data_IF_538358312889
#
_entry.id   IF_538358312889
#
_cell.length_a   1.000
_cell.length_b   1.000
_cell.length_c   1.000
_cell.angle_alpha   90.00
_cell.angle_beta   90.00
_cell.angle_gamma   90.00
#
_symmetry.space_group_name_H-M   'P 1'
#
loop_
_entity.id
_entity.type
_entity.pdbx_description
1 polymer ?
#
# COMPACT_ATOMS: atom_id res chain seq x y z
N UNK A 1 13.22 22.87 -1.76
CA UNK A 1 14.11 22.76 -3.08
C UNK A 1 13.35 21.11 -3.14
N UNK A 2 12.80 21.03 -4.41
CA UNK A 2 12.19 19.74 -4.53
C UNK A 2 13.17 18.77 -4.96
N UNK A 3 13.94 17.59 -4.68
CA UNK A 3 15.30 16.73 -4.91
C UNK A 3 15.24 16.47 -6.31
N UNK A 4 15.87 16.50 -7.30
CA UNK A 4 15.89 15.99 -8.35
C UNK A 4 15.52 14.64 -8.63
N UNK A 5 15.25 14.24 -9.77
CA UNK A 5 15.02 12.71 -10.03
C UNK A 5 16.19 11.76 -10.36
N UNK A 6 17.43 12.34 -10.64
CA UNK A 6 18.79 11.45 -10.09
C UNK A 6 19.10 11.13 -8.64
N UNK A 7 19.19 12.38 -8.46
CA UNK A 7 19.36 11.88 -6.84
C UNK A 7 18.27 11.18 -6.03
N UNK A 8 16.97 11.52 -6.83
CA UNK A 8 16.02 10.44 -5.75
C UNK A 8 16.44 8.61 -6.02
N UNK A 9 16.45 9.02 -7.36
CA UNK A 9 16.56 7.13 -8.03
C UNK A 9 18.32 6.86 -7.40
N UNK A 10 19.27 7.58 -7.31
CA UNK A 10 20.11 6.91 -6.25
C UNK A 10 19.61 6.54 -4.82
N UNK A 11 18.77 7.72 -3.97
CA UNK A 11 18.51 6.91 -2.88
C UNK A 11 17.92 6.29 -2.86
N UNK A 12 16.54 5.72 -3.95
CA UNK A 12 16.56 4.84 -4.22
C UNK A 12 16.76 3.56 -4.30
N UNK A 13 17.58 3.49 -5.26
CA UNK A 13 18.69 2.45 -5.22
C UNK A 13 19.58 2.08 -4.14
N UNK A 14 20.31 2.41 -3.37
CA UNK A 14 20.61 2.57 -2.08
C UNK A 14 20.08 1.92 -0.74
N UNK A 15 18.41 2.53 -0.45
CA UNK A 15 17.58 2.18 0.52
C UNK A 15 16.31 1.45 0.37
N UNK A 16 15.99 1.70 -1.09
CA UNK A 16 15.20 0.41 -0.96
C UNK A 16 13.65 1.34 -1.47
N UNK A 17 13.75 3.02 -0.99
CA UNK A 17 12.47 3.13 -0.56
C UNK A 17 12.27 5.11 -1.11
N UNK A 18 11.59 5.48 -1.01
CA UNK A 18 11.32 7.19 -1.24
C UNK A 18 10.68 7.39 -0.25
N UNK A 19 10.21 8.57 0.41
CA UNK A 19 9.02 8.95 1.39
C UNK A 19 8.92 10.66 1.20
N UNK A 20 7.54 10.68 1.91
CA UNK A 20 7.02 12.09 2.13
C UNK A 20 7.40 13.09 0.49
N UNK A 21 7.39 12.48 -0.67
CA UNK A 21 7.09 13.32 -2.03
C UNK A 21 5.84 13.81 -1.64
N UNK A 22 5.52 15.30 -1.87
CA UNK A 22 4.05 15.83 -2.49
C UNK A 22 3.70 15.76 -3.76
N UNK A 23 2.58 14.49 -3.80
CA UNK A 23 1.77 14.45 -5.10
C UNK A 23 0.39 15.36 -5.04
N UNK A 24 -0.36 15.10 -4.53
CA UNK A 24 -1.67 15.57 -4.83
C UNK A 24 -1.40 17.57 -3.74
N UNK A 25 -2.44 18.16 -4.57
CA UNK A 25 -2.75 19.83 -4.45
C UNK A 25 -3.89 20.26 -2.72
N UNK A 26 -3.91 20.64 -2.51
CA UNK A 26 -5.15 20.82 -1.87
C UNK A 26 -6.54 20.69 -2.04
N UNK A 27 -6.60 21.12 -3.72
CA UNK A 27 -7.90 20.72 -4.44
C UNK A 27 -7.70 19.31 -4.92
N UNK A 28 -7.11 18.54 -4.90
CA UNK A 28 -6.98 17.02 -5.85
C UNK A 28 -7.54 17.09 -4.67
N UNK A 29 -6.76 16.61 -3.16
CA UNK A 29 -6.67 15.76 -2.01
C UNK A 29 -8.01 16.02 -1.64
N UNK A 30 -8.75 17.10 -1.75
CA UNK A 30 -10.05 17.16 -1.39
C UNK A 30 -11.02 16.63 -1.93
N UNK A 31 -10.87 16.50 -3.50
CA UNK A 31 -11.59 15.83 -4.69
C UNK A 31 -11.87 14.34 -4.00
N UNK A 32 -11.17 13.91 -4.14
CA UNK A 32 -10.62 12.32 -3.74
C UNK A 32 -10.81 11.98 -2.39
N UNK A 33 -10.71 12.64 -1.47
CA UNK A 33 -11.48 12.72 -0.15
C UNK A 33 -12.85 12.67 -0.43
N UNK A 34 -13.37 13.11 -0.69
CA UNK A 34 -14.86 13.38 -1.09
C UNK A 34 -14.93 12.48 -2.25
N UNK A 35 -14.45 11.80 -3.02
CA UNK A 35 -14.81 10.37 -3.79
C UNK A 35 -15.05 9.40 -2.71
N UNK A 36 -14.09 9.25 -2.36
CA UNK A 36 -13.37 8.36 -1.37
C UNK A 36 -14.77 8.18 -0.15
N UNK A 37 -14.93 9.15 0.32
CA UNK A 37 -16.12 9.38 1.40
C UNK A 37 -16.88 9.16 0.97
N UNK A 38 -17.92 8.96 -0.43
CA UNK A 38 -19.29 8.40 -1.23
C UNK A 38 -18.68 7.03 -1.36
N UNK A 39 -17.42 6.35 -1.68
CA UNK A 39 -17.42 4.76 -1.73
C UNK A 39 -17.33 4.51 0.04
N UNK A 40 -16.83 5.28 0.81
CA UNK A 40 -17.47 4.78 2.33
C UNK A 40 -18.80 4.47 2.51
N UNK A 41 -19.72 5.49 2.41
CA UNK A 41 -20.93 5.69 2.60
C UNK A 41 -21.77 4.20 1.87
N UNK A 42 -21.47 4.06 0.71
CA UNK A 42 -22.06 2.98 -0.20
C UNK A 42 -21.49 1.87 0.63
N UNK A 43 -20.48 1.51 0.71
CA UNK A 43 -19.52 0.00 1.01
C UNK A 43 -19.86 -0.21 2.51
N UNK A 44 -19.87 0.77 3.35
CA UNK A 44 -19.25 1.03 4.81
C UNK A 44 -17.45 0.68 5.27
N UNK A 45 -17.01 1.57 6.17
CA UNK A 45 -16.01 0.77 6.58
C UNK A 45 -15.33 -0.40 6.63
N UNK A 46 -16.19 -1.45 6.84
CA UNK A 46 -15.14 -2.94 6.76
C UNK A 46 -15.16 -3.19 5.41
N UNK A 47 -15.88 -2.88 4.18
CA UNK A 47 -15.50 -3.19 3.26
C UNK A 47 -14.55 -2.24 2.80
N UNK A 48 -14.00 -1.11 3.16
CA UNK A 48 -13.89 -0.04 2.49
C UNK A 48 -12.00 -0.12 3.12
N UNK A 49 -12.02 -0.44 4.35
CA UNK A 49 -11.19 -0.96 5.15
C UNK A 49 -9.57 -1.72 4.26
N UNK A 50 -10.10 -3.14 3.29
CA UNK A 50 -9.50 -3.51 2.71
C UNK A 50 -10.15 -4.03 1.26
N UNK A 51 -11.14 -4.23 0.89
CA UNK A 51 -11.91 -4.78 -0.45
C UNK A 51 -11.84 -3.98 -1.34
N UNK A 52 -11.51 -2.66 -1.96
CA UNK A 52 -11.59 -2.18 -2.34
C UNK A 52 -10.34 -2.12 -3.24
N UNK A 53 -10.11 -3.10 -4.34
CA UNK A 53 -9.12 -3.39 -5.40
C UNK A 53 -9.56 -3.53 -6.34
N UNK A 54 -8.42 -3.01 -7.51
CA UNK A 54 -8.17 -2.93 -8.67
C UNK A 54 -9.48 -2.09 -9.23
N UNK A 55 -10.55 -0.96 -8.22
CA UNK A 55 -11.23 -0.44 -8.56
C UNK A 55 -10.76 1.17 -9.29
N UNK A 56 -9.58 0.93 -9.81
CA UNK A 56 -9.32 2.44 -10.76
C UNK A 56 -9.56 2.06 -12.29
N UNK A 57 -10.23 0.40 -12.54
CA UNK A 57 -11.13 -0.11 -13.90
C UNK A 57 -12.36 0.67 -13.78
N UNK A 58 -13.40 0.48 -12.79
CA UNK A 58 -14.28 0.83 -12.22
C UNK A 58 -14.66 2.35 -11.82
N UNK A 59 -13.54 3.30 -11.22
CA UNK A 59 -13.31 4.59 -11.40
C UNK A 59 -12.70 5.62 -11.98
N UNK A 60 -13.03 6.59 -13.11
CA UNK A 60 -12.51 7.52 -13.15
C UNK A 60 -11.40 8.32 -12.48
N UNK A 61 -11.42 8.75 -11.58
CA UNK A 61 -10.88 9.54 -10.62
C UNK A 61 -10.20 8.70 -9.75
N UNK A 62 -10.11 7.15 -9.83
CA UNK A 62 -8.90 6.01 -8.83
C UNK A 62 -8.35 6.05 -9.93
N UNK A 63 -8.32 5.98 -11.38
CA UNK A 63 -7.51 6.04 -12.65
C UNK A 63 -6.54 7.56 -12.45
N UNK A 64 -6.93 8.19 -12.47
CA UNK A 64 -6.36 9.37 -12.33
C UNK A 64 -5.27 9.47 -11.82
N UNK A 65 -5.55 8.61 -9.71
CA UNK A 65 -4.71 8.55 -9.23
C UNK A 65 -3.76 7.71 -9.62
N UNK A 66 -3.93 6.37 -10.31
CA UNK A 66 -2.83 5.74 -10.77
C UNK A 66 -1.67 5.98 -11.98
N UNK A 67 -2.28 7.16 -12.57
CA UNK A 67 -1.85 7.97 -13.61
C UNK A 67 -1.42 9.38 -13.58
N UNK A 68 -1.18 9.51 -12.13
CA UNK A 68 -0.99 11.11 -11.65
C UNK A 68 0.22 11.23 -12.36
N UNK A 69 0.61 12.80 -12.91
CA UNK A 69 1.83 13.23 -13.20
C UNK A 69 3.14 12.79 -12.44
N UNK A 70 2.90 13.80 -11.36
CA UNK A 70 3.66 13.77 -10.27
C UNK A 70 4.65 12.31 -9.57
N UNK A 71 3.55 11.37 -9.85
CA UNK A 71 3.83 9.86 -9.47
C UNK A 71 4.10 9.30 -10.63
N UNK A 72 3.70 9.66 -11.63
CA UNK A 72 4.60 8.69 -13.15
C UNK A 72 6.10 9.54 -13.06
N UNK A 73 5.90 10.69 -12.64
CA UNK A 73 7.76 10.95 -12.88
C UNK A 73 8.91 10.52 -12.20
N UNK A 74 8.37 10.05 -10.87
CA UNK A 74 9.28 9.41 -10.05
C UNK A 74 9.48 7.91 -10.41
N UNK A 75 8.13 7.63 -10.89
CA UNK A 75 8.25 5.85 -11.52
C UNK A 75 9.14 5.62 -12.81
N UNK A 76 8.60 6.47 -13.57
CA UNK A 76 9.45 6.26 -14.18
C UNK A 76 11.20 6.58 -14.08
N UNK A 77 11.34 7.48 -13.10
CA UNK A 77 12.91 7.32 -12.90
C UNK A 77 13.42 6.30 -12.48
N UNK A 78 12.72 5.48 -11.81
CA UNK A 78 13.26 4.18 -11.01
C UNK A 78 13.07 2.81 -11.86
N UNK A 79 11.92 2.86 -12.40
CA UNK A 79 11.74 1.80 -13.98
C UNK A 79 11.81 2.08 -15.23
N UNK A 80 12.23 3.34 -15.43
CA UNK A 80 12.06 3.38 -16.86
C UNK A 80 11.11 4.17 -17.64
N UNK A 81 10.97 4.23 -18.99
CA UNK A 81 9.80 5.25 -19.49
C UNK A 81 9.05 4.41 -19.55
N UNK A 82 8.87 2.85 -20.23
CA UNK A 82 7.37 1.94 -20.05
C UNK A 82 7.29 1.76 -19.16
N UNK A 83 5.51 1.90 -18.66
CA UNK A 83 5.55 1.30 -17.28
C UNK A 83 4.09 0.65 -17.21
N UNK A 84 3.40 -0.20 -17.05
CA UNK A 84 2.48 -1.41 -16.72
C UNK A 84 2.24 -0.84 -15.33
N UNK A 85 0.93 -0.07 -15.22
CA UNK A 85 0.08 -0.38 -13.88
C UNK A 85 -0.61 -1.67 -13.32
N UNK A 86 -0.10 -2.53 -12.67
CA UNK A 86 0.03 -3.54 -12.37
C UNK A 86 -1.79 -4.24 -11.35
N UNK A 87 -1.34 -3.24 -10.48
CA UNK A 87 -2.82 -3.35 -9.44
C UNK A 87 -2.55 -2.08 -8.63
N UNK A 88 -3.95 -1.89 -8.39
CA UNK A 88 -3.91 -0.79 -6.95
C UNK A 88 -5.40 -1.56 -5.90
N UNK A 89 -5.33 -0.92 -4.77
CA UNK A 89 -6.00 -1.23 -3.41
C UNK A 89 -6.13 -0.14 -2.77
N UNK A 90 -6.88 0.44 -2.20
CA UNK A 90 -7.34 0.97 -0.67
C UNK A 90 -6.93 0.55 -0.08
N UNK A 91 -6.52 0.89 1.29
CA UNK A 91 -6.36 0.20 3.02
C UNK A 91 -6.40 1.07 3.86
N UNK A 92 -7.30 1.13 4.45
CA UNK A 92 -7.46 2.13 5.63
C UNK A 92 -7.23 1.32 6.49
N UNK A 93 -6.84 1.85 8.09
CA UNK A 93 -7.40 1.36 9.14
C UNK A 93 -8.05 2.33 9.85
N UNK A 94 -9.37 2.31 10.44
CA UNK A 94 -10.42 2.81 11.40
C UNK A 94 -9.84 3.20 12.35
N UNK A 95 -10.34 3.93 13.68
CA UNK A 95 -10.03 4.14 15.07
C UNK A 95 -10.72 2.66 15.32
N UNK A 96 -10.20 2.04 15.93
CA UNK A 96 -11.29 1.00 17.19
C UNK A 96 -11.98 1.59 18.51
N UNK A 97 -11.36 2.55 18.62
CA UNK A 97 -12.21 3.08 20.21
C UNK A 97 -13.07 3.79 19.08
N UNK A 98 -14.17 3.64 19.16
CA UNK A 98 -15.42 4.33 18.92
C UNK A 98 -15.45 5.52 19.52
N UNK A 99 -15.57 6.72 19.50
CA UNK A 99 -15.93 7.58 20.42
C UNK A 99 -17.17 7.16 21.46
N UNK A 100 -16.97 6.89 22.56
CA UNK A 100 -17.80 6.18 23.58
C UNK A 100 -19.27 7.30 23.59
N UNK A 101 -20.56 6.85 23.09
CA UNK A 101 -21.38 7.37 23.29
C UNK A 101 -21.50 7.46 24.59
N UNK A 102 -21.42 8.95 25.02
CA UNK A 102 -21.20 9.47 26.31
C UNK A 102 -23.30 9.61 26.36
N UNK A 103 -23.64 8.83 26.32
CA UNK A 103 -25.05 8.35 27.14
C UNK A 103 -24.62 8.83 28.60
N UNK A 104 -24.88 9.59 29.05
CA UNK A 104 -24.84 9.70 30.75
C UNK A 104 -25.99 8.70 31.42
N UNK A 105 -26.07 7.18 31.37
CA UNK A 105 -27.46 6.90 32.23
C UNK A 105 -27.02 6.70 33.66
N UNK A 106 -27.54 7.76 34.67
CA UNK A 106 -27.07 7.72 36.07
C UNK A 106 -27.49 6.13 36.56
N UNK A 107 -26.27 5.41 36.93
CA UNK A 107 -26.36 3.89 37.37
C UNK A 107 -25.02 3.42 36.72
N UNK A 108 -23.98 3.76 37.78
CA UNK A 108 -22.26 3.75 37.73
C UNK A 108 -22.06 1.77 37.06
N UNK A 109 -22.34 1.78 36.30
CA UNK A 109 -21.94 0.51 35.52
C UNK A 109 -21.06 0.46 33.86
N UNK A 110 -19.61 1.05 33.81
CA UNK A 110 -18.85 1.11 32.55
C UNK A 110 -18.89 -0.09 31.94
N UNK A 111 -19.71 -0.43 31.21
CA UNK A 111 -19.49 -1.76 30.45
C UNK A 111 -18.54 -0.89 28.88
N UNK A 112 -17.47 -0.96 29.23
CA UNK A 112 -17.05 -0.76 27.72
C UNK A 112 -16.98 -1.95 26.91
N UNK A 113 -18.00 -1.82 25.89
CA UNK A 113 -18.22 -3.14 25.04
C UNK A 113 -17.59 -2.11 23.74
N UNK A 114 -16.74 -1.96 23.33
CA UNK A 114 -15.75 -1.88 22.31
C UNK A 114 -15.82 -3.30 21.66
N UNK A 115 -16.50 -3.54 20.38
CA UNK A 115 -16.08 -4.78 19.69
C UNK A 115 -14.70 -4.76 19.23
N UNK A 116 -13.78 -5.52 20.26
CA UNK A 116 -12.54 -5.87 20.02
C UNK A 116 -13.35 -7.80 20.07
N UNK A 117 -13.79 -7.71 18.62
CA UNK A 117 -13.57 -9.32 18.54
C UNK A 117 -12.73 -9.93 18.79
N UNK A 118 -12.63 -11.30 19.32
CA UNK A 118 -11.60 -11.95 19.06
C UNK A 118 -10.10 -12.56 18.07
N UNK A 119 -10.22 -11.31 17.11
CA UNK A 119 -9.41 -10.97 15.73
C UNK A 119 -8.50 -9.90 15.81
N UNK A 120 -8.04 -9.22 17.15
CA UNK A 120 -6.69 -8.26 17.41
C UNK A 120 -7.42 -7.08 16.42
N UNK A 121 -5.98 -6.04 16.92
CA UNK A 121 -6.29 -4.72 15.55
C UNK A 121 -5.58 -5.39 14.44
N UNK A 122 -6.18 -4.40 13.58
CA UNK A 122 -6.17 -4.51 12.76
C UNK A 122 -4.38 -4.31 11.60
N UNK A 123 -3.58 -5.01 11.45
CA UNK A 123 -1.55 -4.40 11.47
C UNK A 123 -1.67 -5.21 10.18
N UNK A 124 -0.11 -5.01 9.53
CA UNK A 124 0.17 -4.92 8.63
C UNK A 124 1.82 -5.65 8.93
N UNK A 125 1.75 -7.30 9.13
CA UNK A 125 3.14 -8.17 9.36
C UNK A 125 4.23 -7.92 8.57
N UNK A 126 5.57 -7.99 9.20
CA UNK A 126 6.69 -7.69 8.14
C UNK A 126 6.65 -8.61 7.17
N UNK A 127 6.64 -8.46 5.47
CA UNK A 127 6.49 -9.14 4.20
C UNK A 127 7.37 -8.16 3.01
N UNK A 128 7.46 -8.73 2.13
CA UNK A 128 8.14 -8.28 0.66
C UNK A 128 7.18 -8.20 0.06
N UNK A 129 6.20 -7.49 -0.78
CA UNK A 129 5.22 -7.45 -1.89
C UNK A 129 5.64 -8.25 -2.91
N UNK A 130 6.67 -9.10 -3.51
CA UNK A 130 6.87 -9.64 -4.42
C UNK A 130 6.88 -11.04 -4.07
N UNK A 131 6.40 -11.43 -3.03
CA UNK A 131 6.27 -12.45 -2.78
C UNK A 131 4.43 -13.30 -3.22
N UNK A 132 4.14 -11.62 -2.85
CA UNK A 132 2.71 -12.07 -3.85
C UNK A 132 2.37 -12.22 -5.36
N UNK A 133 3.31 -10.86 -5.60
CA UNK A 133 3.27 -11.41 -7.57
C UNK A 133 3.71 -11.77 -7.72
N UNK A 134 5.51 -12.85 -8.11
CA UNK A 134 5.67 -13.31 -8.73
C UNK A 134 6.09 -12.95 -10.44
N UNK A 135 6.42 -11.92 -10.26
CA UNK A 135 7.14 -11.38 -11.29
C UNK A 135 8.66 -11.52 -11.55
N UNK A 136 9.08 -11.68 -12.89
CA UNK A 136 10.02 -11.40 -13.05
C UNK A 136 10.52 -10.50 -14.07
N UNK A 137 12.00 -10.71 -14.98
CA UNK A 137 12.25 -9.39 -15.56
C UNK A 137 12.25 -8.18 -15.35
N UNK A 138 11.82 -7.66 -14.21
CA UNK A 138 11.95 -6.07 -13.78
C UNK A 138 11.29 -6.13 -12.19
N UNK A 139 11.71 -4.93 -11.18
CA UNK A 139 11.25 -4.84 -9.97
C UNK A 139 9.88 -4.45 -10.35
N UNK A 140 8.86 -4.86 -9.01
CA UNK A 140 7.58 -4.55 -8.57
C UNK A 140 7.85 -3.34 -7.38
N UNK A 141 7.49 -2.55 -8.37
CA UNK A 141 7.56 -1.38 -7.51
C UNK A 141 6.09 -0.27 -6.81
N UNK A 142 5.94 -0.41 -5.56
CA UNK A 142 4.60 -0.13 -4.80
C UNK A 142 4.83 1.14 -4.35
N UNK A 143 3.48 2.11 -4.97
CA UNK A 143 3.59 3.78 -4.29
C UNK A 143 2.49 3.21 -3.70
N UNK A 144 2.57 4.51 -2.63
CA UNK A 144 1.49 4.43 -1.42
C UNK A 144 1.09 5.62 -1.67
N UNK A 145 -0.01 6.47 -1.88
CA UNK A 145 -0.50 7.35 -1.68
C UNK A 145 -1.29 8.17 -0.78
N UNK A 146 -1.05 8.93 0.33
CA UNK A 146 -1.92 9.49 1.41
C UNK A 146 -3.13 10.51 1.14
N UNK A 147 -4.33 9.29 1.25
CA UNK A 147 -5.49 10.52 1.48
C UNK A 147 -5.61 10.63 3.04
N UNK A 148 -5.04 10.00 4.24
CA UNK A 148 -4.90 10.69 5.52
C UNK A 148 -3.58 10.93 6.03
N UNK A 149 -3.28 11.70 6.61
CA UNK A 149 -1.91 11.45 7.40
C UNK A 149 -1.72 10.24 7.89
N UNK A 150 -0.15 9.76 7.76
CA UNK A 150 -0.08 8.36 8.04
C UNK A 150 0.78 8.96 9.14
N UNK A 151 0.81 8.71 10.20
CA UNK A 151 2.27 8.35 11.40
C UNK A 151 1.62 7.53 12.05
N UNK A 152 3.13 7.32 13.18
CA UNK A 152 3.21 6.27 14.05
C UNK A 152 2.09 5.85 14.50
N UNK A 153 1.02 6.58 15.60
CA UNK A 153 0.01 6.40 16.02
C UNK A 153 -1.29 5.42 15.70
N UNK A 154 -1.32 6.03 13.58
CA UNK A 154 -2.22 5.32 13.05
C UNK A 154 -1.96 4.39 12.42
N UNK A 155 -1.00 4.06 12.88
CA UNK A 155 -0.31 2.84 11.35
C UNK A 155 0.27 3.10 10.10
N UNK A 156 1.43 4.15 10.55
CA UNK A 156 2.53 4.20 8.82
C UNK A 156 3.01 3.11 9.02
N UNK A 157 3.55 3.66 7.52
CA UNK A 157 4.61 2.11 7.35
C UNK A 157 5.87 2.66 7.82
N UNK A 158 6.73 1.22 7.71
CA UNK A 158 8.01 0.70 8.56
C UNK A 158 8.45 0.24 7.82
N UNK A 159 9.85 0.23 7.67
CA UNK A 159 10.65 -0.32 6.35
C UNK A 159 12.42 -0.91 7.07
N UNK A 160 12.59 -1.59 6.50
CA UNK A 160 14.22 -1.92 6.69
C UNK A 160 15.21 -1.65 5.75
N UNK A 161 15.77 -0.07 5.70
CA UNK A 161 16.57 0.21 4.55
C UNK A 161 17.30 -0.75 4.32
N UNK A 162 17.12 -0.77 2.64
CA UNK A 162 18.90 -1.62 2.21
C UNK A 162 18.00 -3.07 2.34
N UNK A 163 17.20 -3.68 2.31
CA UNK A 163 16.74 -5.44 2.50
C UNK A 163 16.43 -5.47 1.52
N UNK A 164 15.66 -4.39 0.57
CA UNK A 164 15.40 -5.16 -1.58
C UNK A 164 16.97 -5.90 -1.58
N UNK A 165 18.08 -5.73 -1.30
CA UNK A 165 19.07 -6.25 -2.08
C UNK A 165 19.54 -7.71 -1.43
N UNK A 166 18.73 -8.04 -0.19
CA UNK A 166 19.05 -9.60 0.30
C UNK A 166 18.17 -10.61 -0.30
N UNK A 167 17.45 -10.16 -1.51
CA UNK A 167 16.28 -11.15 -1.88
C UNK A 167 14.83 -11.24 -1.02
N UNK A 168 14.42 -12.36 -1.68
CA UNK A 168 13.12 -12.91 -1.18
C UNK A 168 13.66 -13.85 0.09
N UNK A 169 12.53 -13.26 1.54
CA UNK A 169 13.43 -14.19 2.78
C UNK A 169 12.10 -14.88 2.99
N UNK A 170 12.39 -16.01 3.84
CA UNK A 170 11.46 -16.85 4.07
C UNK A 170 9.80 -16.22 4.52
N UNK A 171 8.76 -16.49 4.48
CA UNK A 171 7.70 -16.35 4.59
C UNK A 171 6.69 -17.53 5.49
N UNK A 172 6.28 -17.35 6.33
CA UNK A 172 5.41 -18.16 7.75
C UNK A 172 4.01 -17.91 7.11
N UNK A 173 2.90 -18.70 8.05
CA UNK A 173 2.01 -18.02 8.77
C UNK A 173 2.29 -17.54 10.17
N UNK A 174 1.49 -15.89 9.71
CA UNK A 174 1.57 -15.09 11.06
C UNK A 174 0.43 -15.57 11.94
N UNK A 175 1.11 -15.41 13.45
CA UNK A 175 0.71 -16.01 14.75
C UNK A 175 -0.10 -15.27 15.32
N UNK A 176 -0.14 -13.76 14.98
CA UNK A 176 -0.79 -13.05 16.08
C UNK A 176 -2.16 -12.82 14.84
N UNK A 177 -2.96 -12.80 15.45
CA UNK A 177 -4.47 -12.26 15.13
C UNK A 177 -4.24 -10.77 14.42
N UNK A 178 -4.92 -10.41 13.28
CA UNK A 178 -5.47 -9.27 12.82
C UNK A 178 -4.44 -8.25 11.91
N UNK A 179 -4.01 -9.64 10.87
CA UNK A 179 -3.01 -8.96 10.21
C UNK A 179 -3.61 -9.31 8.55
N UNK A 180 -3.93 -7.89 8.26
CA UNK A 180 -4.86 -7.44 7.04
C UNK A 180 -4.38 -7.95 5.63
N UNK A 181 -2.77 -8.73 5.83
CA UNK A 181 -2.22 -9.49 4.21
C UNK A 181 -2.92 -11.31 4.22
N UNK A 182 -3.41 -11.15 2.97
CA UNK A 182 -4.85 -11.88 2.56
C UNK A 182 -4.65 -13.14 2.73
N UNK A 183 -3.16 -13.64 2.48
CA UNK A 183 -2.67 -14.84 3.07
C UNK A 183 -2.17 -15.65 4.57
N UNK A 184 -2.51 -14.37 4.88
CA UNK A 184 -2.11 -14.08 6.49
C UNK A 184 -0.38 -15.20 6.62
N UNK A 185 0.62 -14.24 5.88
CA UNK A 185 1.70 -14.85 6.09
C UNK A 185 2.59 -13.67 6.81
N UNK A 186 4.25 -13.70 7.27
CA UNK A 186 5.04 -12.98 7.87
C UNK A 186 6.22 -13.47 7.49
N UNK A 187 7.17 -12.48 7.53
CA UNK A 187 8.67 -12.77 7.66
C UNK A 187 8.88 -13.14 9.67
N UNK A 188 9.25 -14.23 9.44
CA UNK A 188 9.72 -14.20 10.91
C UNK A 188 10.46 -13.42 11.78
N UNK A 189 10.02 -12.80 12.78
CA UNK A 189 10.70 -11.65 13.53
C UNK A 189 12.44 -11.94 13.31
N UNK A 190 12.97 -12.87 13.30
CA UNK A 190 14.50 -12.99 13.70
C UNK A 190 14.94 -13.37 12.83
N UNK A 191 14.73 -13.32 11.02
CA UNK A 191 14.83 -12.37 10.28
C UNK A 191 15.02 -11.26 9.67
N UNK A 192 14.26 -10.62 10.37
CA UNK A 192 14.08 -8.94 10.38
C UNK A 192 14.96 -8.19 11.08
N UNK A 193 15.37 -7.21 10.75
CA UNK A 193 16.67 -6.60 11.87
C UNK A 193 15.72 -4.92 11.63
N UNK A 194 14.83 -5.74 12.99
CA UNK A 194 13.54 -4.62 13.46
C UNK A 194 14.47 -3.47 14.28
N UNK A 195 15.26 -3.45 14.83
CA UNK A 195 16.14 -2.87 15.29
C UNK A 195 16.44 -1.80 13.89
N UNK A 196 16.64 -2.10 13.35
CA UNK A 196 17.15 -0.98 11.84
C UNK A 196 16.14 0.22 11.24
N UNK A 197 14.77 -0.75 11.74
CA UNK A 197 13.74 0.07 10.88
C UNK A 197 13.42 1.32 11.09
N UNK A 198 12.74 1.97 10.00
CA UNK A 198 12.56 3.57 10.03
C UNK A 198 11.10 3.56 9.66
N UNK A 199 10.67 4.30 9.97
CA UNK A 199 8.71 5.10 9.98
C UNK A 199 9.10 6.01 8.54
N UNK A 200 8.17 6.22 7.52
CA UNK A 200 7.77 6.49 6.48
C UNK A 200 6.26 7.48 6.59
N UNK A 201 6.63 8.09 7.77
CA UNK A 201 5.39 9.42 7.97
C UNK A 201 5.04 10.11 6.87
N UNK A 202 3.87 10.13 6.53
CA UNK A 202 2.97 10.79 5.39
C UNK A 202 2.18 11.88 5.67
N UNK A 203 2.29 13.18 5.00
CA UNK A 203 1.06 14.28 5.16
C UNK A 203 0.20 13.64 4.07
N UNK A 204 -1.30 13.84 4.29
CA UNK A 204 -1.90 13.55 3.05
C UNK A 204 -1.80 14.58 1.87
N UNK A 205 -2.13 13.66 0.99
CA UNK A 205 -1.47 14.30 -0.29
C UNK A 205 0.10 13.74 -0.82
N UNK A 206 0.65 13.77 0.25
CA UNK A 206 2.21 12.72 -0.05
C UNK A 206 2.05 11.27 -0.55
N UNK A 207 3.28 10.82 -1.08
CA UNK A 207 3.73 9.46 -1.16
C UNK A 207 4.58 8.90 -0.64
N UNK A 208 4.84 7.32 -0.40
CA UNK A 208 6.32 6.77 -0.65
C UNK A 208 5.81 5.94 -1.61
N UNK A 209 7.40 5.83 -1.88
CA UNK A 209 7.87 4.32 -2.84
C UNK A 209 8.58 3.39 -2.63
N UNK A 210 8.39 1.89 -2.81
CA UNK A 210 9.11 1.39 -2.34
C UNK A 210 9.14 0.28 -3.00
N UNK A 211 10.49 -0.40 -2.95
CA UNK A 211 10.98 -2.05 -4.23
C UNK A 211 9.98 -2.65 -3.23
N UNK A 212 9.32 -3.79 -4.30
CA UNK A 212 8.86 -5.22 -4.01
C UNK A 212 9.42 -6.16 -3.05
N UNK A 213 10.98 -6.19 -2.91
CA UNK A 213 11.84 -6.52 -1.88
C UNK A 213 12.40 -6.23 -0.25
N UNK A 214 11.67 -4.95 -0.54
CA UNK A 214 11.91 -4.43 0.63
C UNK A 214 11.03 -4.74 1.71
N UNK A 215 12.04 -5.16 2.86
CA UNK A 215 11.02 -5.64 4.15
C UNK A 215 10.21 -4.23 4.88
N UNK A 216 8.82 -4.23 4.66
CA UNK A 216 7.80 -3.35 5.27
C UNK A 216 6.89 -4.14 5.75
N UNK A 217 6.32 -3.18 7.27
CA UNK A 217 5.34 -3.28 7.85
C UNK A 217 4.15 -2.70 8.55
N UNK A 218 3.23 -2.39 8.65
CA UNK A 218 2.66 -1.45 9.14
C UNK A 218 2.02 -1.61 10.54
N UNK A 219 2.10 -0.67 11.84
CA UNK A 219 1.13 -1.15 13.25
C UNK A 219 -0.10 -1.01 13.04
N UNK A 220 -0.68 -1.64 14.31
CA UNK A 220 -2.29 -1.08 14.38
C UNK A 220 -2.29 0.59 14.02
N UNK A 221 -3.68 0.82 13.78
CA UNK A 221 -4.42 1.92 14.16
C UNK A 221 -4.69 2.10 16.12
N UNK A 222 -3.79 2.80 16.79
CA UNK A 222 -4.26 3.09 18.25
C UNK A 222 -4.71 4.63 18.33
N UNK A 223 -4.85 5.05 17.18
CA UNK A 223 -5.19 6.48 17.40
C UNK A 223 -6.68 7.01 17.31
N UNK A 224 -7.15 7.95 17.04
CA UNK A 224 -8.65 8.55 16.54
C UNK A 224 -8.69 9.13 15.45
N UNK A 225 -7.93 8.70 14.70
CA UNK A 225 -7.69 9.24 13.51
C UNK A 225 -8.17 7.83 12.32
N UNK A 226 -8.59 8.30 11.43
CA UNK A 226 -8.30 7.10 10.49
C UNK A 226 -7.06 7.39 9.66
N UNK A 227 -6.54 5.93 9.65
CA UNK A 227 -5.34 6.60 8.15
C UNK A 227 -5.94 5.41 7.01
N UNK A 228 -5.95 6.24 5.48
CA UNK A 228 -6.69 5.72 4.80
C UNK A 228 -5.36 6.42 3.83
N UNK A 229 -4.39 4.82 2.84
CA UNK A 229 -4.07 5.51 1.77
C UNK A 229 -4.51 4.52 0.68
N UNK A 230 -3.44 5.07 -0.85
CA UNK A 230 -4.03 4.07 -2.06
C UNK A 230 -2.73 3.67 -2.11
N UNK A 231 -2.73 2.19 -2.03
CA UNK A 231 -1.13 1.16 -2.84
C UNK A 231 -1.25 1.40 -4.54
N UNK A 232 -0.50 1.65 -5.16
CA UNK A 232 -0.45 1.29 -6.35
C UNK A 232 0.74 0.73 -6.85
N UNK A 233 0.90 -0.50 -7.63
CA UNK A 233 2.07 -0.97 -8.13
C UNK A 233 1.90 -1.13 -9.58
N UNK A 234 3.27 -0.97 -10.08
CA UNK A 234 3.86 -0.53 -11.60
C UNK A 234 5.03 -1.76 -11.39
N UNK A 235 5.17 -2.28 -12.59
CA UNK A 235 6.42 -2.31 -13.63
C UNK A 235 6.67 -1.88 -14.61
N UNK A 236 8.37 -2.43 -14.87
CA UNK A 236 8.91 -2.17 -16.29
C UNK A 236 8.31 -2.99 -17.58
N UNK A 237 7.52 -2.40 -18.36
CA UNK A 237 6.99 -3.33 -19.67
C UNK A 237 7.80 -4.65 -19.66
N UNK A 238 9.04 -4.89 -19.80
CA UNK A 238 9.95 -6.08 -19.94
C UNK A 238 9.34 -7.21 -19.18
N UNK A 239 8.82 -6.32 -17.50
CA UNK A 239 8.14 -7.69 -17.00
C UNK A 239 7.47 -8.41 -17.03
N UNK A 240 7.30 -10.05 -16.97
CA UNK A 240 6.74 -11.23 -17.09
C UNK A 240 6.14 -11.48 -15.71
N UNK A 241 4.63 -12.43 -15.75
CA UNK A 241 4.42 -13.39 -14.63
C UNK A 241 5.07 -14.33 -14.86
N UNK A 242 5.54 -15.00 -13.65
CA UNK A 242 5.89 -16.57 -13.57
C UNK A 242 4.81 -17.35 -12.80
N UNK A 243 5.01 -18.43 -13.18
CA UNK A 243 3.79 -19.57 -12.62
C UNK A 243 4.36 -20.08 -11.12
N UNK A 244 3.99 -20.06 -10.40
CA UNK A 244 3.77 -20.58 -9.06
C UNK A 244 2.60 -21.82 -9.04
N UNK A 245 2.82 -23.43 -9.49
CA UNK A 245 1.58 -23.86 -8.90
C UNK A 245 0.88 -23.92 -8.08
N UNK A 246 1.31 -23.84 -6.83
CA UNK A 246 0.34 -23.71 -5.43
C UNK A 246 -0.15 -22.37 -5.52
N UNK A 247 0.56 -21.57 -6.16
CA UNK A 247 -0.51 -19.92 -6.27
C UNK A 247 -0.53 -19.16 -7.79
N UNK A 248 -1.64 -19.88 -8.25
CA UNK A 248 -1.47 -19.92 -9.54
C UNK A 248 -1.61 -17.65 -9.98
N UNK A 249 -1.43 -17.33 -10.25
CA UNK A 249 -1.71 -15.29 -10.65
C UNK A 249 -2.21 -15.15 -12.12
N UNK A 250 -3.10 -14.19 -11.40
CA UNK A 250 -3.72 -13.87 -12.92
C UNK A 250 -3.67 -11.90 -12.94
N UNK A 251 -4.04 -11.42 -13.66
CA UNK A 251 -3.31 -9.96 -14.01
C UNK A 251 -4.60 -9.36 -14.74
N UNK A 252 -5.72 -9.36 -14.28
CA UNK A 252 -6.65 -8.59 -14.77
C UNK A 252 -6.65 -7.46 -15.24
N UNK A 253 -6.21 -6.42 -14.23
CA UNK A 253 -6.44 -5.32 -14.42
C UNK A 253 -4.95 -4.24 -14.45
N UNK A 254 -4.33 -4.91 -15.49
CA UNK A 254 -3.50 -4.45 -16.02
C UNK A 254 -3.59 -3.32 -16.88
N UNK A 255 -2.79 -2.36 -16.99
CA UNK A 255 -2.82 -1.04 -17.80
C UNK A 255 -1.56 -0.40 -18.33
N UNK A 256 -1.62 0.15 -19.80
CA UNK A 256 -0.13 1.14 -19.73
C UNK A 256 -0.24 1.93 -19.31
N UNK A 257 0.68 2.22 -18.30
CA UNK A 257 0.69 3.79 -17.25
C UNK A 257 1.07 4.60 -17.75
N UNK A 258 2.21 4.16 -19.03
CA UNK A 258 3.03 5.57 -19.75
C UNK A 258 4.09 4.72 -20.62
N UNK A 259 4.36 5.75 -21.97
CA UNK A 259 5.27 4.47 -22.47
C UNK A 259 4.57 3.74 -23.86
N UNK A 260 5.45 2.72 -23.86
CA UNK A 260 5.11 1.40 -25.31
C UNK A 260 5.31 0.24 -24.42
N UNK A 261 4.00 -0.83 -24.78
CA UNK A 261 4.49 -2.25 -24.27
C UNK A 261 4.49 -2.88 -25.99
N UNK A 262 5.83 -3.08 -26.22
CA UNK A 262 6.55 -4.36 -27.25
C UNK A 262 6.62 -5.43 -26.78
N UNK A 263 6.45 -5.76 -25.29
CA UNK A 263 6.82 -7.07 -24.94
C UNK A 263 4.91 -8.48 -24.62
N UNK A 264 3.93 -6.94 -24.59
CA UNK A 264 2.49 -7.53 -24.26
C UNK A 264 2.67 -8.93 -23.34
N UNK A 265 3.55 -9.13 -22.64
CA UNK A 265 3.11 -10.28 -21.61
C UNK A 265 2.15 -9.87 -20.38
N UNK A 266 1.47 -9.09 -20.10
CA UNK A 266 0.19 -8.75 -19.30
C UNK A 266 -0.86 -8.59 -20.42
N UNK A 267 -0.86 -8.57 -21.43
CA UNK A 267 -2.46 -8.73 -22.59
C UNK A 267 -3.01 -9.62 -22.41
N UNK A 268 -3.88 -9.97 -21.83
CA UNK A 268 -4.68 -11.10 -21.87
C UNK A 268 -5.21 -11.77 -23.57
N UNK A 269 -4.48 -12.35 -23.58
CA UNK A 269 -4.62 -13.37 -24.91
C UNK A 269 -5.73 -13.84 -24.41
N UNK A 270 -7.09 -13.29 -25.43
CA UNK A 270 -7.91 -14.12 -24.75
C UNK A 270 -7.65 -15.27 -26.27
N UNK A 271 -7.85 -16.58 -25.97
CA UNK A 271 -8.11 -18.09 -26.55
C UNK A 271 -9.15 -18.19 -26.15
#
# INVERSE_FOLDING_TARGET
>A
MTTSTDKQQEIYNQQGFLSALPVLTDTELREARHAFSELEKEFGEEYTQYSLHNVHLQYPWVMGLTTHPRILEVVKAILGPDVILLDSRFICKYPTVKAANIQENEGGETKSEGNTGENGLPYVAWHQDMRYWGIAGGSVLSVWLALDDSLKENGALQVVPGSHCSGMFPHHQASRPGNMLSVNQEIPEELVQADKAVFCPLLAGQMSIHDGLLVHASDANTSQRRRCGFVIRYVPTCAYPIQDPDRPRKFHATVLACGTDQFNHFSNKST
#
